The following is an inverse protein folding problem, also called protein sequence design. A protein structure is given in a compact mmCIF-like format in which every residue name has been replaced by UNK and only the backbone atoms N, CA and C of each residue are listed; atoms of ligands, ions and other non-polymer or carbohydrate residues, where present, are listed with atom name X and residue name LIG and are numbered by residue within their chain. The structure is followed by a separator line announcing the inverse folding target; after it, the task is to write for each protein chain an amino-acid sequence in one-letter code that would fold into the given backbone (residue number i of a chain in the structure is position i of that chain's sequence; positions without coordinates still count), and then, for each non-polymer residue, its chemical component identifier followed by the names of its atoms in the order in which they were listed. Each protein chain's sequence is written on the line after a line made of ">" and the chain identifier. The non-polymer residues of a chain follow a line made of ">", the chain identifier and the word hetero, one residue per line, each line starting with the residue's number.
data_IF_078757146650
#
_entry.id   IF_078757146650
#
_cell.length_a   1.000
_cell.length_b   1.000
_cell.length_c   1.000
_cell.angle_alpha   90.00
_cell.angle_beta   90.00
_cell.angle_gamma   90.00
#
_symmetry.space_group_name_H-M   'P 1'
#
loop_
_entity.id
_entity.type
_entity.pdbx_description
1 polymer ?
#
# COMPACT_ATOMS: atom_id res chain seq x y z
N UNK A 1 22.11 4.66 56.15
CA UNK A 1 22.37 3.23 56.04
C UNK A 1 22.76 2.90 54.79
N UNK A 2 23.68 1.78 54.97
CA UNK A 2 24.46 1.32 53.76
C UNK A 2 23.26 1.03 52.90
N UNK A 3 23.91 0.81 51.30
CA UNK A 3 23.34 0.41 50.36
C UNK A 3 23.94 -1.02 49.90
N UNK A 4 23.04 -2.06 50.30
CA UNK A 4 23.73 -3.06 48.96
C UNK A 4 23.74 -3.54 47.97
N UNK A 5 24.73 -3.51 47.68
CA UNK A 5 25.03 -4.03 45.62
C UNK A 5 24.98 -5.40 46.02
N UNK A 6 23.63 -5.85 44.96
CA UNK A 6 23.04 -7.33 44.26
C UNK A 6 24.28 -7.89 43.25
N UNK A 7 24.86 -9.37 43.57
CA UNK A 7 26.17 -9.81 42.97
C UNK A 7 25.63 -10.02 41.53
N UNK A 8 26.21 -9.99 40.59
CA UNK A 8 25.74 -10.01 38.99
C UNK A 8 25.76 -11.54 38.81
N UNK A 9 24.83 -12.18 38.09
CA UNK A 9 24.91 -13.61 37.86
C UNK A 9 25.51 -13.81 36.71
N UNK A 10 26.81 -14.78 36.87
CA UNK A 10 27.69 -15.24 35.65
C UNK A 10 27.20 -15.89 34.91
N UNK A 11 26.87 -15.65 33.60
CA UNK A 11 26.18 -16.41 32.42
C UNK A 11 27.52 -17.75 32.47
N UNK A 12 26.89 -18.97 32.42
CA UNK A 12 27.35 -20.09 31.68
C UNK A 12 27.60 -19.82 30.35
N UNK A 13 29.13 -20.45 30.35
CA UNK A 13 28.94 -20.77 28.35
C UNK A 13 28.32 -22.16 28.00
N UNK A 14 27.78 -21.66 26.94
CA UNK A 14 26.63 -22.46 26.00
C UNK A 14 27.76 -23.90 25.46
N UNK A 15 27.25 -25.23 26.22
CA UNK A 15 27.51 -26.49 25.89
C UNK A 15 27.43 -26.98 24.28
N UNK A 16 27.83 -28.16 23.90
CA UNK A 16 27.94 -28.55 22.20
C UNK A 16 26.61 -28.38 22.26
N UNK A 17 25.91 -28.37 21.31
CA UNK A 17 24.18 -28.52 21.24
C UNK A 17 24.57 -29.84 20.24
N UNK A 18 23.32 -30.50 20.32
CA UNK A 18 23.20 -31.94 20.12
C UNK A 18 21.87 -31.25 19.01
N UNK A 19 22.13 -31.10 17.31
CA UNK A 19 20.99 -31.49 16.46
C UNK A 19 19.98 -31.79 16.95
N UNK A 20 18.83 -31.08 17.12
CA UNK A 20 17.24 -31.37 16.98
C UNK A 20 16.50 -32.71 16.26
N UNK A 21 17.03 -33.73 15.66
CA UNK A 21 16.36 -34.79 14.43
C UNK A 21 15.29 -35.08 15.19
N UNK A 22 14.35 -34.76 14.23
CA UNK A 22 12.91 -35.24 14.50
C UNK A 22 12.72 -36.81 14.21
N UNK A 23 12.48 -37.46 15.52
CA UNK A 23 12.28 -39.20 15.38
C UNK A 23 11.25 -39.30 13.70
N UNK A 24 11.75 -40.65 13.00
CA UNK A 24 11.26 -40.65 12.26
C UNK A 24 10.14 -41.41 12.10
N UNK A 25 9.42 -41.81 13.20
CA UNK A 25 8.04 -42.19 13.89
C UNK A 25 7.20 -40.69 13.50
N UNK A 26 7.68 -39.58 13.76
CA UNK A 26 7.05 -38.08 14.04
C UNK A 26 6.73 -38.12 12.37
N UNK A 27 7.73 -38.08 11.23
CA UNK A 27 7.96 -37.47 10.01
C UNK A 27 6.89 -38.38 9.32
N UNK A 28 6.88 -39.68 9.76
CA UNK A 28 5.94 -40.58 9.15
C UNK A 28 4.42 -40.18 9.40
N UNK A 29 4.80 -39.83 10.65
CA UNK A 29 2.62 -39.48 11.43
C UNK A 29 2.12 -37.93 10.38
N UNK A 30 3.08 -37.32 10.13
CA UNK A 30 3.19 -35.97 9.41
C UNK A 30 2.70 -36.45 7.72
N UNK A 31 3.68 -37.47 7.10
CA UNK A 31 3.24 -37.73 5.93
C UNK A 31 1.49 -38.10 5.48
N UNK A 32 0.77 -37.31 5.12
CA UNK A 32 -0.63 -37.34 4.61
C UNK A 32 -1.34 -37.08 5.71
N UNK A 33 -1.51 -36.29 6.19
CA UNK A 33 -2.16 -35.61 6.98
C UNK A 33 -2.81 -34.06 6.56
N UNK A 34 -3.81 -33.31 7.09
CA UNK A 34 -4.41 -32.38 6.43
C UNK A 34 -3.36 -31.56 7.44
N UNK A 35 -2.97 -29.98 6.86
CA UNK A 35 -1.52 -29.26 6.90
C UNK A 35 -2.18 -28.87 8.67
N UNK A 36 -3.27 -28.31 8.87
CA UNK A 36 -3.89 -28.00 10.48
C UNK A 36 -3.22 -29.25 11.27
N UNK A 37 -3.58 -30.48 10.89
CA UNK A 37 -2.98 -31.85 11.78
C UNK A 37 -1.46 -31.54 12.03
N UNK A 38 -0.69 -31.54 10.51
CA UNK A 38 0.46 -31.50 10.69
C UNK A 38 0.97 -30.56 11.35
N UNK A 39 0.49 -29.26 11.77
CA UNK A 39 0.99 -28.26 12.65
C UNK A 39 0.73 -27.99 14.01
N UNK A 40 -0.45 -28.99 14.33
CA UNK A 40 -0.86 -28.82 15.13
C UNK A 40 0.36 -30.50 16.21
N UNK A 41 0.70 -31.40 15.32
CA UNK A 41 1.43 -32.72 15.79
C UNK A 41 2.96 -31.99 16.12
N UNK A 42 3.38 -31.09 15.23
CA UNK A 42 4.83 -30.80 15.33
C UNK A 42 4.88 -29.72 16.55
N UNK A 43 3.68 -28.88 16.66
CA UNK A 43 3.40 -28.15 17.89
C UNK A 43 3.51 -28.61 19.43
N UNK A 44 3.26 -30.04 19.03
CA UNK A 44 3.09 -30.95 20.21
C UNK A 44 4.09 -31.39 20.57
N UNK A 45 4.75 -32.35 19.52
CA UNK A 45 6.15 -32.46 19.53
C UNK A 45 7.32 -31.19 19.83
N UNK A 46 7.30 -29.88 18.93
CA UNK A 46 8.29 -28.95 20.01
C UNK A 46 7.82 -28.20 21.26
N UNK A 47 6.81 -28.81 21.61
CA UNK A 47 6.05 -28.36 23.09
C UNK A 47 5.39 -27.06 22.77
N UNK A 48 5.09 -26.06 21.57
CA UNK A 48 4.88 -25.13 21.87
C UNK A 48 3.41 -24.55 22.13
N UNK A 49 3.13 -23.64 22.56
CA UNK A 49 2.06 -22.72 22.97
C UNK A 49 1.14 -23.00 22.22
N UNK A 50 -0.13 -22.86 22.58
CA UNK A 50 -0.76 -22.36 20.69
C UNK A 50 -0.75 -21.18 20.76
N UNK A 51 -0.41 -21.46 19.14
CA UNK A 51 -0.38 -20.15 18.48
C UNK A 51 -1.32 -18.93 17.62
N UNK A 52 -2.69 -19.33 18.08
CA UNK A 52 -3.71 -19.04 17.66
C UNK A 52 -4.34 -17.35 18.45
N UNK A 53 -3.66 -17.56 20.08
CA UNK A 53 -4.26 -16.19 21.14
C UNK A 53 -2.63 -15.54 21.57
N UNK A 54 -3.19 -14.58 21.74
CA UNK A 54 -2.11 -13.25 21.87
C UNK A 54 -1.20 -13.26 23.23
N UNK A 55 -1.81 -13.99 23.89
CA UNK A 55 -0.88 -14.19 25.46
C UNK A 55 -0.06 -15.63 25.19
N UNK A 56 -0.22 -16.34 24.79
CA UNK A 56 0.55 -17.21 24.23
C UNK A 56 1.44 -16.95 23.11
N UNK A 57 1.05 -16.59 22.28
CA UNK A 57 2.62 -15.71 21.51
C UNK A 57 3.78 -15.06 22.22
N UNK A 58 3.07 -14.32 23.14
CA UNK A 58 3.85 -13.81 24.34
C UNK A 58 4.68 -14.64 24.94
N UNK A 59 4.19 -16.06 25.01
CA UNK A 59 4.76 -17.18 25.41
C UNK A 59 6.36 -17.42 24.24
N UNK A 60 5.62 -17.33 23.35
CA UNK A 60 6.62 -17.85 22.23
C UNK A 60 7.72 -16.60 22.38
N UNK A 61 7.49 -15.05 22.43
CA UNK A 61 8.35 -13.98 22.32
C UNK A 61 9.81 -14.33 23.54
N UNK A 62 9.28 -14.79 24.62
CA UNK A 62 9.59 -14.90 25.74
C UNK A 62 11.39 -15.99 25.47
N UNK A 63 10.85 -16.82 24.78
CA UNK A 63 11.86 -17.76 24.17
C UNK A 63 12.21 -17.92 22.70
N UNK A 64 11.45 -17.04 22.26
CA UNK A 64 11.81 -17.40 21.09
C UNK A 64 13.40 -17.88 20.15
N UNK A 65 14.66 -17.38 20.49
CA UNK A 65 15.64 -17.83 20.14
C UNK A 65 15.79 -19.67 20.20
N UNK A 66 14.96 -20.21 21.34
CA UNK A 66 15.02 -21.67 21.45
C UNK A 66 14.47 -22.06 20.72
N UNK A 67 13.07 -21.49 20.56
CA UNK A 67 11.82 -22.20 19.59
C UNK A 67 12.16 -22.01 18.56
N UNK A 68 12.68 -21.19 17.77
CA UNK A 68 13.09 -20.77 16.38
C UNK A 68 14.18 -21.57 16.44
N UNK A 69 15.66 -22.10 17.18
CA UNK A 69 16.54 -22.96 16.79
C UNK A 69 16.05 -24.13 16.18
N UNK A 70 15.31 -24.61 17.30
CA UNK A 70 14.41 -25.84 17.55
C UNK A 70 13.63 -26.26 15.81
N UNK A 71 13.01 -25.22 15.73
CA UNK A 71 12.19 -25.32 14.32
C UNK A 71 13.04 -25.09 13.21
N UNK A 72 14.63 -24.22 12.93
CA UNK A 72 15.02 -24.16 12.14
C UNK A 72 15.83 -25.33 11.70
N UNK A 73 16.82 -26.26 13.08
CA UNK A 73 17.22 -27.35 12.78
C UNK A 73 16.31 -28.32 12.17
N UNK A 74 14.82 -28.67 12.73
CA UNK A 74 14.09 -29.34 12.12
C UNK A 74 14.15 -28.99 9.92
N UNK A 75 14.03 -27.91 10.16
CA UNK A 75 13.52 -27.66 8.77
C UNK A 75 14.59 -28.17 7.77
N UNK A 76 15.95 -27.53 8.57
CA UNK A 76 17.42 -27.97 7.69
C UNK A 76 17.58 -29.14 7.58
N UNK A 77 17.27 -29.95 8.37
CA UNK A 77 17.38 -31.49 8.49
C UNK A 77 16.52 -31.74 7.87
N UNK A 78 15.03 -31.85 8.04
CA UNK A 78 14.31 -32.34 6.57
C UNK A 78 14.07 -31.70 5.66
N UNK A 79 15.10 -30.61 5.08
CA UNK A 79 14.62 -29.72 3.34
C UNK A 79 14.07 -30.26 2.88
N UNK A 80 14.22 -32.14 2.61
CA UNK A 80 13.28 -33.06 1.32
C UNK A 80 12.23 -33.54 2.03
N UNK A 81 11.89 -33.33 3.05
CA UNK A 81 10.43 -33.39 3.93
C UNK A 81 9.46 -32.40 3.50
N UNK A 82 8.80 -32.47 2.75
CA UNK A 82 7.79 -31.22 2.10
C UNK A 82 6.57 -31.22 3.06
N UNK A 83 5.98 -31.99 3.62
CA UNK A 83 5.36 -32.11 4.63
C UNK A 83 5.76 -31.31 5.91
N UNK A 84 7.12 -31.59 6.44
CA UNK A 84 7.45 -31.53 7.63
C UNK A 84 8.12 -29.94 7.35
N UNK A 85 8.69 -29.76 6.25
CA UNK A 85 9.10 -27.96 5.77
C UNK A 85 7.70 -26.97 5.35
N UNK A 86 6.64 -27.67 5.09
CA UNK A 86 5.39 -27.18 4.88
C UNK A 86 5.08 -26.57 6.71
N UNK A 87 4.42 -27.69 7.06
CA UNK A 87 4.37 -27.35 8.96
C UNK A 87 4.86 -26.43 9.23
N UNK A 88 6.33 -26.41 9.14
CA UNK A 88 7.40 -25.72 10.19
C UNK A 88 7.23 -23.95 9.29
N UNK A 89 6.86 -23.47 8.14
CA UNK A 89 6.68 -22.69 7.35
C UNK A 89 5.30 -21.87 8.11
N UNK A 90 3.72 -23.26 8.16
CA UNK A 90 3.25 -22.57 8.63
C UNK A 90 2.61 -22.04 10.09
N UNK A 91 4.00 -22.80 11.16
CA UNK A 91 4.15 -22.55 12.33
C UNK A 91 4.99 -20.99 12.06
N UNK A 92 5.95 -20.30 11.67
CA UNK A 92 6.26 -19.05 11.17
C UNK A 92 5.66 -18.22 10.98
N UNK A 93 4.59 -18.22 10.12
CA UNK A 93 3.35 -17.65 9.59
C UNK A 93 2.47 -17.19 10.78
N UNK A 94 1.72 -18.28 11.17
CA UNK A 94 1.13 -18.22 12.64
C UNK A 94 2.34 -17.16 13.99
N UNK A 95 3.18 -17.20 13.70
CA UNK A 95 4.10 -16.40 14.54
C UNK A 95 3.85 -15.09 14.14
N UNK A 96 4.03 -15.08 12.88
CA UNK A 96 4.08 -13.23 12.07
C UNK A 96 3.10 -12.37 12.89
N UNK A 97 2.00 -13.10 13.28
CA UNK A 97 0.90 -12.17 13.63
C UNK A 97 0.92 -11.47 14.72
N UNK A 98 1.90 -11.73 15.34
CA UNK A 98 2.63 -10.73 16.57
C UNK A 98 3.68 -9.70 16.07
N UNK A 99 3.73 -8.69 16.33
CA UNK A 99 4.77 -7.39 15.38
C UNK A 99 6.06 -7.58 16.44
N UNK A 100 6.16 -8.23 17.40
CA UNK A 100 7.93 -8.63 18.10
C UNK A 100 8.38 -9.80 17.02
N UNK A 101 7.62 -10.75 16.86
CA UNK A 101 7.85 -12.25 16.80
C UNK A 101 8.22 -11.59 15.30
N UNK A 102 7.43 -11.61 14.69
CA UNK A 102 7.61 -10.74 13.04
C UNK A 102 9.03 -10.25 12.95
N UNK A 103 9.18 -9.15 13.51
CA UNK A 103 10.47 -8.85 13.28
C UNK A 103 11.78 -9.10 13.35
N UNK A 104 11.41 -10.38 14.50
CA UNK A 104 12.60 -11.37 15.14
C UNK A 104 12.74 -12.23 13.51
N UNK A 105 11.57 -13.22 13.10
CA UNK A 105 11.86 -13.93 12.20
C UNK A 105 12.27 -13.50 11.14
N UNK A 106 12.08 -12.25 10.66
CA UNK A 106 12.38 -11.34 9.12
C UNK A 106 13.84 -11.41 9.66
N UNK A 107 13.97 -10.83 10.47
CA UNK A 107 15.93 -10.68 10.98
C UNK A 107 16.26 -11.81 10.93
N UNK A 108 15.72 -13.03 10.74
CA UNK A 108 16.56 -14.46 10.83
C UNK A 108 16.56 -14.89 8.97
N UNK A 109 15.72 -13.80 8.69
CA UNK A 109 15.84 -14.61 7.11
C UNK A 109 14.55 -15.32 6.69
N UNK A 110 13.59 -15.03 7.05
CA UNK A 110 12.49 -16.43 6.50
C UNK A 110 11.70 -16.07 5.38
N UNK A 111 11.95 -14.87 4.83
CA UNK A 111 11.72 -15.13 3.92
C UNK A 111 12.39 -15.85 2.56
N UNK A 112 13.87 -15.71 2.63
CA UNK A 112 14.96 -16.89 2.06
C UNK A 112 14.29 -17.78 1.94
N UNK A 113 13.66 -18.85 3.37
CA UNK A 113 13.30 -20.13 3.59
C UNK A 113 12.08 -20.10 3.25
N UNK A 114 11.41 -19.03 3.22
CA UNK A 114 9.56 -19.78 2.02
C UNK A 114 10.10 -19.82 0.70
N UNK A 115 11.43 -19.30 -0.25
CA UNK A 115 11.45 -19.53 -1.50
C UNK A 115 11.87 -21.03 -1.85
N UNK A 116 12.22 -22.13 -1.54
CA UNK A 116 12.34 -23.26 -1.80
C UNK A 116 10.96 -24.47 -1.69
N UNK A 117 10.08 -23.54 -0.48
CA UNK A 117 8.86 -24.15 -1.16
C UNK A 117 8.00 -23.97 -1.67
N UNK A 118 8.24 -23.32 -2.30
CA UNK A 118 7.30 -22.84 -3.71
C UNK A 118 7.86 -24.03 -5.10
N UNK A 119 9.05 -24.70 -5.19
CA UNK A 119 9.00 -25.85 -6.27
C UNK A 119 9.08 -27.19 -5.43
N UNK A 120 7.94 -27.36 -4.24
CA UNK A 120 7.63 -28.18 -3.52
C UNK A 120 6.35 -28.66 -4.00
N UNK A 121 6.09 -30.11 -4.40
CA UNK A 121 4.99 -30.05 -5.14
C UNK A 121 3.82 -29.80 -3.90
N UNK A 122 4.28 -30.72 -2.96
CA UNK A 122 2.71 -30.59 -1.98
C UNK A 122 2.80 -29.62 -0.92
N UNK A 123 3.68 -28.84 -0.93
CA UNK A 123 4.27 -27.81 0.09
C UNK A 123 4.23 -25.92 -0.53
N UNK A 124 4.09 -26.02 -2.12
CA UNK A 124 4.18 -24.91 -2.62
C UNK A 124 2.36 -23.68 -2.01
N UNK A 125 1.42 -24.93 -1.75
CA UNK A 125 0.16 -23.94 -1.25
C UNK A 125 0.16 -23.41 0.06
N UNK A 126 1.05 -24.05 0.72
CA UNK A 126 1.27 -23.85 2.29
C UNK A 126 2.39 -22.36 1.94
N UNK A 127 3.08 -22.71 1.49
CA UNK A 127 4.19 -21.71 1.17
C UNK A 127 3.01 -20.18 0.87
N UNK A 128 2.57 -20.16 -0.06
CA UNK A 128 1.68 -19.23 -0.74
C UNK A 128 0.99 -18.47 0.65
N UNK A 129 0.20 -19.57 1.11
CA UNK A 129 -1.17 -18.90 2.02
C UNK A 129 -0.17 -17.63 3.53
N UNK A 130 1.22 -18.62 3.49
CA UNK A 130 1.85 -18.49 4.83
C UNK A 130 2.67 -17.23 4.49
N UNK A 131 3.16 -16.46 3.07
CA UNK A 131 3.64 -15.79 2.44
C UNK A 131 2.47 -14.95 2.57
N UNK A 132 0.98 -14.85 2.11
CA UNK A 132 -0.14 -14.20 2.25
C UNK A 132 -0.26 -13.49 3.69
N UNK A 133 -0.13 -13.96 4.53
CA UNK A 133 -0.13 -14.33 6.14
C UNK A 133 0.66 -13.12 6.44
N UNK A 134 1.76 -13.29 5.49
CA UNK A 134 3.26 -12.30 6.37
C UNK A 134 3.19 -10.81 5.33
N UNK A 135 2.41 -11.01 4.48
CA UNK A 135 2.75 -9.65 3.72
C UNK A 135 1.13 -8.93 4.52
N UNK A 136 0.03 -9.59 4.86
CA UNK A 136 -0.74 -8.83 5.92
C UNK A 136 -0.65 -8.45 6.71
N UNK A 137 0.51 -8.65 7.83
CA UNK A 137 0.33 -8.65 8.80
C UNK A 137 2.39 -7.71 8.82
N UNK A 138 2.84 -7.59 7.69
CA UNK A 138 4.03 -7.54 7.15
C UNK A 138 3.82 -5.81 7.42
N UNK A 139 5.43 -5.37 7.76
CA UNK A 139 5.59 -3.96 7.90
C UNK A 139 6.57 -3.83 6.19
N UNK A 140 6.49 -2.35 5.51
CA UNK A 140 7.13 -1.80 4.47
C UNK A 140 8.03 -2.84 4.23
N UNK A 141 9.28 -3.06 5.61
CA UNK A 141 11.05 -3.36 5.19
C UNK A 141 10.26 -4.50 4.68
N UNK A 142 9.61 -5.99 5.19
CA UNK A 142 9.10 -6.84 5.13
C UNK A 142 8.53 -7.49 3.51
N UNK A 143 7.34 -6.22 3.69
CA UNK A 143 6.77 -6.40 2.38
C UNK A 143 7.42 -6.38 0.67
N UNK A 144 8.96 -4.96 1.28
CA UNK A 144 9.41 -5.27 0.01
C UNK A 144 10.66 -5.82 -0.21
N UNK A 145 11.22 -6.69 0.79
CA UNK A 145 11.98 -8.01 0.55
C UNK A 145 10.78 -9.17 -0.36
N UNK A 146 9.81 -9.11 0.08
CA UNK A 146 9.08 -10.37 -0.60
C UNK A 146 8.20 -9.84 -1.99
N UNK A 147 8.45 -8.19 -2.09
CA UNK A 147 8.30 -7.90 -3.38
C UNK A 147 9.61 -8.44 -4.47
N UNK A 148 10.39 -8.76 -3.88
CA UNK A 148 11.97 -9.60 -4.66
C UNK A 148 11.47 -10.77 -5.30
N UNK A 149 10.82 -11.74 -4.91
CA UNK A 149 10.00 -13.22 -5.33
C UNK A 149 8.84 -12.53 -6.32
N UNK A 150 8.56 -11.65 -6.82
CA UNK A 150 7.62 -11.65 -7.77
C UNK A 150 7.87 -12.27 -8.94
N UNK A 151 8.90 -12.50 -9.23
CA UNK A 151 9.03 -13.11 -10.36
C UNK A 151 8.87 -14.86 -9.37
N UNK A 152 9.12 -15.71 -9.01
CA UNK A 152 8.76 -16.75 -8.31
C UNK A 152 7.16 -16.51 -8.48
N UNK A 153 6.59 -15.47 -7.85
CA UNK A 153 4.81 -16.06 -7.58
C UNK A 153 4.44 -15.52 -9.63
N UNK A 154 4.94 -14.78 -10.39
CA UNK A 154 4.62 -14.96 -11.75
C UNK A 154 4.68 -16.21 -12.48
N UNK A 155 6.00 -16.58 -12.10
CA UNK A 155 6.13 -18.51 -12.59
C UNK A 155 4.70 -19.21 -11.80
N UNK A 156 4.15 -19.34 -10.85
CA UNK A 156 3.49 -19.76 -10.53
C UNK A 156 2.46 -19.83 -11.07
N UNK A 157 2.16 -18.43 -11.23
CA UNK A 157 0.71 -17.94 -12.02
C UNK A 157 0.77 -18.81 -13.22
N UNK A 158 1.84 -18.68 -13.79
CA UNK A 158 1.96 -19.50 -14.95
C UNK A 158 1.97 -21.08 -15.14
N UNK A 159 2.37 -21.82 -13.95
CA UNK A 159 2.34 -22.99 -14.18
C UNK A 159 0.94 -23.49 -13.67
N UNK A 160 0.19 -23.12 -13.12
CA UNK A 160 -1.06 -23.26 -12.39
C UNK A 160 -1.69 -21.92 -12.77
N UNK A 161 -2.71 -21.81 -14.29
CA UNK A 161 -3.14 -21.02 -14.36
C UNK A 161 -4.82 -21.17 -14.30
N UNK A 162 -5.29 -22.20 -14.39
CA UNK A 162 -6.43 -22.62 -13.81
C UNK A 162 -6.96 -23.43 -12.24
N UNK A 163 -5.83 -22.68 -11.24
CA UNK A 163 -5.71 -22.81 -10.23
C UNK A 163 -6.24 -21.88 -9.15
N UNK A 164 -7.38 -21.72 -9.12
CA UNK A 164 -8.24 -19.93 -8.11
C UNK A 164 -7.25 -19.37 -7.16
N UNK A 165 -6.82 -20.94 -6.48
CA UNK A 165 -6.42 -20.69 -4.79
C UNK A 165 -4.46 -20.50 -5.27
N UNK A 166 -3.89 -20.82 -5.96
CA UNK A 166 -2.65 -19.71 -6.45
C UNK A 166 -3.04 -18.51 -6.91
N UNK A 167 -3.67 -18.20 -7.81
CA UNK A 167 -4.22 -17.13 -8.11
C UNK A 167 -4.60 -16.19 -7.26
N UNK A 168 -5.58 -16.74 -6.57
CA UNK A 168 -5.90 -15.51 -5.78
C UNK A 168 -4.86 -15.32 -4.51
N UNK A 169 -3.82 -16.32 -4.20
CA UNK A 169 -2.84 -16.12 -3.43
C UNK A 169 -1.71 -15.13 -3.42
N UNK A 170 -1.66 -15.35 -4.77
CA UNK A 170 0.02 -15.11 -5.31
C UNK A 170 -0.60 -13.50 -5.92
N UNK A 171 -2.20 -13.01 -6.44
CA UNK A 171 -1.99 -11.77 -6.69
C UNK A 171 -2.32 -11.18 -5.13
N UNK A 172 -2.88 -11.40 -3.99
CA UNK A 172 -3.25 -10.63 -2.76
C UNK A 172 -1.79 -10.35 -2.47
N UNK A 173 -0.75 -11.50 -2.57
CA UNK A 173 0.39 -10.93 -1.89
C UNK A 173 1.28 -9.92 -2.76
N UNK A 174 1.30 -10.07 -4.28
CA UNK A 174 1.90 -9.46 -4.95
C UNK A 174 1.16 -7.70 -4.76
N UNK A 175 0.12 -7.84 -4.58
CA UNK A 175 -0.48 -6.66 -4.72
C UNK A 175 0.08 -5.68 -3.25
N UNK A 176 0.02 -6.58 -2.02
CA UNK A 176 0.69 -6.30 -0.68
C UNK A 176 2.04 -5.64 -0.36
N UNK A 177 2.85 -6.60 -1.69
CA UNK A 177 4.35 -6.40 -1.64
C UNK A 177 4.78 -5.09 -2.46
N UNK A 178 4.28 -5.34 -3.58
CA UNK A 178 4.10 -3.82 -5.15
C UNK A 178 3.99 -3.38 -4.49
N UNK A 179 2.63 -3.03 -4.01
CA UNK A 179 1.98 -1.75 -3.41
C UNK A 179 3.29 -1.38 -2.15
N UNK A 180 3.86 -1.42 -1.31
CA UNK A 180 4.73 -1.45 -0.19
C UNK A 180 6.22 -0.97 -1.03
N UNK A 181 6.14 -1.14 -2.49
CA UNK A 181 7.42 -0.87 -3.06
C UNK A 181 7.31 0.57 -3.81
N UNK A 182 6.22 0.19 -4.94
CA UNK A 182 5.77 1.65 -5.92
C UNK A 182 4.30 2.36 -5.66
N UNK A 183 3.67 2.02 -4.56
CA UNK A 183 2.75 2.69 -4.10
C UNK A 183 3.01 3.40 -3.32
N UNK A 184 4.20 4.19 -2.99
CA UNK A 184 4.46 5.21 -2.01
C UNK A 184 4.85 6.65 -2.68
N UNK A 185 4.73 7.63 -2.10
CA UNK A 185 4.93 8.93 -2.52
C UNK A 185 6.48 9.18 -2.99
N UNK A 186 7.23 8.65 -2.25
CA UNK A 186 8.75 8.45 -2.80
C UNK A 186 9.12 7.96 -3.82
N UNK A 187 10.28 8.46 -4.57
CA UNK A 187 10.17 7.21 -5.45
C UNK A 187 11.55 5.86 -5.19
N UNK A 188 11.06 4.74 -5.56
CA UNK A 188 11.19 3.37 -5.70
C UNK A 188 12.63 2.98 -6.00
N UNK A 189 13.33 1.99 -5.52
CA UNK A 189 14.36 1.83 -5.77
C UNK A 189 14.59 1.36 -7.34
N UNK A 190 15.41 1.58 -8.17
CA UNK A 190 15.22 1.58 -9.32
C UNK A 190 15.53 0.11 -9.57
N UNK A 191 16.62 -0.47 -9.13
CA UNK A 191 16.86 -1.85 -9.38
C UNK A 191 15.67 -3.76 -8.62
N UNK A 192 15.07 -2.43 -7.56
CA UNK A 192 13.75 -3.12 -7.09
C UNK A 192 12.75 -3.22 -7.99
N UNK A 193 12.39 -2.32 -9.16
CA UNK A 193 11.44 -1.39 -9.65
C UNK A 193 11.42 -2.79 -10.73
N UNK A 194 13.23 -2.60 -10.99
CA UNK A 194 13.35 -3.56 -12.53
C UNK A 194 13.29 -5.32 -12.43
N UNK A 195 13.40 -5.52 -10.84
CA UNK A 195 12.87 -6.99 -10.39
C UNK A 195 11.55 -7.59 -10.70
N UNK A 196 10.63 -6.06 -10.21
CA UNK A 196 9.29 -6.65 -10.24
C UNK A 196 8.64 -7.16 -11.85
N UNK A 197 8.91 -6.82 -12.73
CA UNK A 197 8.45 -6.66 -14.32
C UNK A 197 6.99 -6.41 -14.46
N UNK A 198 7.30 -5.09 -13.70
CA UNK A 198 5.79 -4.80 -13.71
C UNK A 198 4.56 -4.77 -15.00
N UNK A 199 5.28 -4.63 -16.20
CA UNK A 199 4.62 -5.17 -17.01
C UNK A 199 3.79 -6.84 -17.00
N UNK A 200 4.86 -7.73 -16.87
CA UNK A 200 4.47 -9.30 -16.79
C UNK A 200 3.36 -8.99 -15.15
N UNK A 201 4.12 -8.11 -14.54
CA UNK A 201 2.25 -8.48 -13.42
C UNK A 201 1.43 -7.96 -13.65
N UNK A 202 0.98 -6.85 -14.25
CA UNK A 202 -0.07 -6.04 -14.75
C UNK A 202 -0.60 -7.10 -16.31
N UNK A 203 0.26 -7.77 -17.18
CA UNK A 203 -1.02 -8.54 -18.01
C UNK A 203 -1.01 -9.93 -17.14
N UNK A 204 -0.04 -10.45 -16.20
CA UNK A 204 -1.03 -11.47 -15.28
C UNK A 204 -2.10 -11.31 -14.58
N UNK A 205 -1.93 -9.83 -13.80
CA UNK A 205 -3.22 -9.68 -13.01
C UNK A 205 -4.87 -9.34 -13.70
N UNK A 206 -4.41 -8.77 -15.02
CA UNK A 206 -5.27 -8.69 -16.03
C UNK A 206 -6.53 -10.01 -16.60
N UNK A 207 -5.25 -11.03 -16.75
CA UNK A 207 -5.41 -12.24 -17.23
C UNK A 207 -6.43 -12.76 -15.86
N UNK A 208 -5.71 -12.87 -14.98
CA UNK A 208 -6.41 -13.74 -14.20
C UNK A 208 -8.02 -13.03 -13.52
N UNK A 209 -7.93 -11.75 -13.44
CA UNK A 209 -9.20 -11.18 -13.40
C UNK A 209 -10.56 -11.16 -14.78
N UNK A 210 -10.07 -12.06 -15.96
CA UNK A 210 -11.04 -12.20 -16.77
C UNK A 210 -11.85 -13.82 -16.45
N UNK A 211 -10.97 -14.54 -15.63
CA UNK A 211 -11.09 -15.94 -15.24
C UNK A 211 -12.73 -16.05 -14.43
N UNK A 212 -13.10 -16.86 -14.50
CA UNK A 212 -14.87 -17.25 -14.08
C UNK A 212 -15.11 -17.25 -12.75
N UNK A 213 -13.83 -17.44 -12.16
CA UNK A 213 -13.72 -18.13 -10.79
C UNK A 213 -13.11 -16.79 -10.07
N UNK A 214 -12.55 -15.50 -10.52
CA UNK A 214 -12.44 -14.29 -9.33
C UNK A 214 -13.32 -13.91 -7.98
N UNK A 215 -12.57 -14.40 -7.09
CA UNK A 215 -13.14 -14.11 -5.89
C UNK A 215 -13.49 -12.19 -5.69
N UNK A 216 -13.87 -12.35 -4.72
CA UNK A 216 -13.94 -11.01 -4.34
C UNK A 216 -12.97 -10.29 -3.43
N UNK A 217 -12.37 -11.34 -2.90
CA UNK A 217 -10.62 -10.81 -2.29
C UNK A 217 -9.43 -10.97 -2.94
N UNK A 218 -9.92 -11.48 -4.41
CA UNK A 218 -8.59 -11.41 -5.03
C UNK A 218 -9.37 -10.13 -6.01
N UNK A 219 -10.34 -9.74 -6.05
CA UNK A 219 -10.48 -8.65 -7.01
C UNK A 219 -9.92 -7.47 -6.71
N UNK A 220 -10.48 -7.02 -5.13
CA UNK A 220 -9.96 -5.52 -4.21
C UNK A 220 -8.36 -5.82 -4.14
N UNK A 221 -8.06 -6.83 -3.84
CA UNK A 221 -6.32 -6.99 -3.63
C UNK A 221 -5.78 -6.31 -5.52
N UNK A 222 -6.21 -7.26 -6.25
CA UNK A 222 -5.91 -6.50 -7.89
C UNK A 222 -6.15 -4.91 -8.22
N UNK A 223 -7.12 -4.66 -7.73
CA UNK A 223 -7.62 -3.11 -7.54
C UNK A 223 -6.74 -2.17 -6.94
N UNK A 224 -6.38 -2.85 -5.35
CA UNK A 224 -5.26 -2.15 -5.28
C UNK A 224 -3.56 -2.50 -5.60
N UNK A 225 -3.67 -3.19 -6.33
CA UNK A 225 -2.12 -3.56 -7.07
C UNK A 225 -2.13 -2.41 -8.22
N UNK A 226 -3.17 -2.75 -8.89
CA UNK A 226 -2.60 -1.52 -10.52
C UNK A 226 -3.01 0.21 -9.93
N UNK A 227 -3.93 0.45 -9.14
CA UNK A 227 -4.44 1.50 -8.52
C UNK A 227 -2.81 2.35 -7.74
N UNK A 228 -2.59 1.37 -7.18
CA UNK A 228 -1.53 1.95 -6.36
C UNK A 228 -0.20 2.03 -7.03
N UNK A 229 0.26 1.34 -7.94
CA UNK A 229 1.55 1.40 -8.93
C UNK A 229 1.44 2.60 -10.35
N UNK A 230 0.40 2.85 -10.19
CA UNK A 230 0.54 3.65 -11.65
C UNK A 230 1.62 5.33 -11.11
N UNK A 231 1.55 5.41 -9.70
CA UNK A 231 2.65 6.47 -9.55
C UNK A 231 4.17 6.40 -10.82
N UNK A 232 4.09 5.56 -10.46
CA UNK A 232 5.80 5.17 -10.63
C UNK A 232 6.04 4.19 -11.60
N UNK A 233 5.01 3.47 -12.12
CA UNK A 233 4.99 2.42 -13.63
C UNK A 233 4.00 2.93 -14.50
N UNK A 234 4.28 4.75 -15.11
CA UNK A 234 3.05 4.77 -15.81
C UNK A 234 3.48 4.50 -17.37
N UNK A 235 4.73 4.00 -17.95
CA UNK A 235 5.61 3.45 -18.86
C UNK A 235 4.76 2.25 -19.22
N UNK A 236 4.69 1.23 -18.22
CA UNK A 236 4.24 0.01 -18.15
C UNK A 236 2.61 -0.30 -18.20
N UNK A 237 2.01 0.74 -17.80
CA UNK A 237 0.71 1.06 -17.79
C UNK A 237 0.10 1.06 -19.63
N UNK A 238 1.39 2.05 -19.81
CA UNK A 238 0.64 2.54 -21.51
C UNK A 238 1.46 1.27 -22.49
N UNK A 239 2.20 0.46 -22.00
CA UNK A 239 2.63 -0.93 -22.32
C UNK A 239 1.49 -1.89 -22.95
N UNK A 240 0.44 -1.78 -21.47
CA UNK A 240 -0.73 -2.67 -21.20
C UNK A 240 -1.89 -1.81 -21.09
N UNK A 241 -2.83 -1.67 -22.58
CA UNK A 241 -3.46 -0.65 -22.49
C UNK A 241 -4.76 -1.39 -21.71
N UNK A 242 -5.53 -2.20 -21.28
CA UNK A 242 -5.93 -2.93 -21.06
C UNK A 242 -6.61 -2.75 -19.48
N UNK A 243 -5.32 -2.37 -18.59
CA UNK A 243 -5.02 -1.99 -17.49
C UNK A 243 -6.04 -0.46 -17.08
N UNK A 244 -5.59 0.35 -18.27
CA UNK A 244 -6.31 1.62 -18.59
C UNK A 244 -7.43 1.52 -18.63
N UNK A 245 -8.06 0.69 -19.88
CA UNK A 245 -9.34 0.69 -19.81
C UNK A 245 -9.91 0.07 -18.89
N UNK A 246 -9.45 -1.29 -18.05
CA UNK A 246 -10.38 -1.80 -16.60
C UNK A 246 -10.17 -0.01 -15.63
N UNK A 247 -9.19 0.07 -15.36
CA UNK A 247 -9.36 1.55 -14.52
C UNK A 247 -10.56 2.34 -14.50
N UNK A 248 -10.73 2.67 -16.00
CA UNK A 248 -12.08 3.73 -16.81
C UNK A 248 -12.84 2.90 -16.67
N UNK A 249 -13.35 1.52 -17.07
CA UNK A 249 -14.55 0.73 -16.66
C UNK A 249 -15.05 0.82 -15.18
N UNK A 250 -14.08 1.07 -14.21
CA UNK A 250 -14.30 1.09 -12.65
C UNK A 250 -14.89 2.55 -12.09
N UNK A 251 -14.55 3.30 -12.81
CA UNK A 251 -15.43 4.45 -13.15
C UNK A 251 -16.99 5.02 -12.77
N UNK A 252 -17.62 3.13 -13.47
CA UNK A 252 -18.70 3.08 -13.50
C UNK A 252 -19.76 2.27 -13.27
N UNK A 253 -18.48 1.66 -11.60
CA UNK A 253 -19.09 1.14 -10.50
C UNK A 253 -20.17 1.77 -9.69
N UNK A 254 -20.57 0.54 -9.09
CA UNK A 254 -22.20 1.19 -7.84
C UNK A 254 -21.07 1.42 -7.08
N UNK A 255 -20.12 0.74 -6.47
CA UNK A 255 -19.42 1.00 -5.25
C UNK A 255 -18.12 2.12 -5.65
N UNK A 256 -18.47 3.03 -4.80
CA UNK A 256 -17.78 4.50 -4.38
C UNK A 256 -16.49 4.44 -4.11
N UNK A 257 -15.67 2.96 -3.41
CA UNK A 257 -14.70 2.96 -2.99
C UNK A 257 -14.00 2.54 -4.21
N UNK A 258 -14.45 1.70 -5.21
CA UNK A 258 -13.95 1.51 -7.02
C UNK A 258 -13.58 2.43 -6.93
N UNK A 259 -14.66 3.25 -7.11
CA UNK A 259 -14.73 4.66 -8.21
C UNK A 259 -13.67 4.92 -8.11
N UNK A 260 -13.26 5.73 -6.63
CA UNK A 260 -12.40 6.48 -6.27
C UNK A 260 -10.33 6.05 -6.03
N UNK A 261 -11.15 5.13 -5.99
CA UNK A 261 -9.52 4.39 -6.17
C UNK A 261 -9.00 4.12 -7.27
N UNK A 262 -10.11 3.98 -8.56
CA UNK A 262 -9.78 3.83 -10.09
C UNK A 262 -9.63 5.40 -10.28
N UNK A 263 -10.31 6.62 -10.11
CA UNK A 263 -9.94 7.86 -10.56
C UNK A 263 -8.62 8.10 -9.61
N UNK A 264 -8.26 8.20 -8.46
CA UNK A 264 -6.85 8.39 -7.80
C UNK A 264 -5.99 7.19 -9.04
N UNK A 265 -6.03 5.96 -9.30
CA UNK A 265 -5.24 5.67 -10.27
C UNK A 265 -4.97 6.50 -11.19
N UNK A 266 -5.83 6.85 -12.23
CA UNK A 266 -5.47 7.16 -13.25
C UNK A 266 -5.30 8.82 -13.01
N UNK A 267 -5.25 9.57 -12.43
CA UNK A 267 -4.40 10.78 -12.01
C UNK A 267 -3.18 11.08 -11.72
N UNK A 268 -2.89 9.49 -11.07
CA UNK A 268 -1.20 9.39 -10.47
C UNK A 268 -0.81 8.50 -12.02
N UNK A 269 -1.75 8.17 -12.67
CA UNK A 269 -0.82 7.81 -14.11
C UNK A 269 -0.59 8.90 -15.22
N UNK A 270 -0.95 10.05 -14.96
CA UNK A 270 -1.01 11.32 -16.01
C UNK A 270 -0.32 12.40 -15.35
N UNK A 271 -0.28 12.04 -14.13
CA UNK A 271 1.13 13.36 -13.18
C UNK A 271 2.16 13.18 -13.61
N UNK A 272 2.86 12.60 -14.47
CA UNK A 272 4.07 12.28 -15.43
C UNK A 272 4.17 13.32 -16.93
N UNK A 273 2.50 13.25 -17.39
CA UNK A 273 2.54 14.21 -18.02
C UNK A 273 1.74 14.88 -18.16
N UNK A 274 1.36 15.38 -17.15
CA UNK A 274 0.58 16.45 -16.81
C UNK A 274 1.70 18.19 -16.55
N UNK A 275 1.15 19.01 -16.62
CA UNK A 275 1.63 20.26 -16.79
C UNK A 275 1.67 20.67 -14.83
N UNK A 276 2.59 21.25 -14.52
CA UNK A 276 2.57 21.88 -13.27
C UNK A 276 1.84 22.60 -12.91
N UNK A 277 0.80 21.87 -11.60
CA UNK A 277 -0.50 23.14 -12.08
C UNK A 277 0.06 24.61 -11.10
N UNK A 278 -0.24 25.51 -11.48
CA UNK A 278 -0.32 26.91 -10.93
C UNK A 278 -1.18 26.79 -9.95
N UNK A 279 -0.48 26.15 -8.81
CA UNK A 279 -1.10 26.78 -7.58
C UNK A 279 -1.46 28.12 -7.23
N UNK A 280 -0.35 28.89 -7.74
CA UNK A 280 -0.53 30.64 -6.88
C UNK A 280 -1.03 31.78 -8.13
N UNK A 281 -1.82 32.08 -8.23
CA UNK A 281 -1.85 33.41 -9.10
C UNK A 281 -1.85 34.42 -7.94
N UNK A 282 -1.96 35.62 -9.39
CA UNK A 282 -1.24 36.78 -8.12
C UNK A 282 -2.72 37.40 -8.38
N UNK A 283 -3.74 37.95 -7.79
CA UNK A 283 -4.98 38.27 -8.31
C UNK A 283 -5.32 39.82 -8.79
N UNK A 284 -3.90 40.60 -8.59
CA UNK A 284 -3.77 42.00 -8.72
C UNK A 284 -3.30 42.26 -10.11
N UNK A 285 -2.29 40.64 -10.53
CA UNK A 285 -1.72 40.79 -11.81
C UNK A 285 -2.89 40.51 -12.91
N UNK A 286 -3.88 40.11 -12.63
CA UNK A 286 -5.26 39.42 -12.86
C UNK A 286 -6.09 40.70 -13.14
N UNK A 287 -6.29 41.40 -12.24
CA UNK A 287 -6.96 42.66 -12.72
C UNK A 287 -6.30 43.52 -13.72
N UNK A 288 -5.10 43.78 -13.35
CA UNK A 288 -4.38 44.44 -13.69
C UNK A 288 -4.19 44.35 -15.19
N UNK A 289 -3.78 42.86 -16.12
CA UNK A 289 -3.94 42.53 -17.48
C UNK A 289 -5.31 42.55 -18.10
N UNK A 290 -6.57 42.42 -17.19
CA UNK A 290 -7.57 42.34 -17.56
C UNK A 290 -7.96 44.23 -17.91
N UNK A 291 -7.65 44.75 -16.86
CA UNK A 291 -7.72 46.89 -17.14
C UNK A 291 -6.99 47.22 -17.99
N UNK A 292 -5.95 46.48 -18.79
CA UNK A 292 -5.17 46.52 -19.71
C UNK A 292 -5.93 46.39 -21.08
N UNK A 293 -6.54 45.25 -21.00
CA UNK A 293 -7.41 45.07 -22.15
C UNK A 293 -6.57 43.95 -22.54
N UNK A 294 -7.51 43.29 -23.71
CA UNK A 294 -7.24 41.76 -24.41
C UNK A 294 -6.51 42.56 -25.92
N UNK A 295 -5.57 42.06 -26.59
CA UNK A 295 -5.80 42.14 -28.08
C UNK A 295 -6.44 42.16 -28.78
N UNK A 296 -6.98 42.99 -29.67
CA UNK A 296 -7.86 43.18 -30.05
C UNK A 296 -8.49 41.32 -31.17
N UNK A 297 -7.38 41.29 -31.98
CA UNK A 297 -8.26 39.91 -32.53
C UNK A 297 -8.20 38.70 -31.51
N UNK A 298 -8.00 38.53 -29.89
CA UNK A 298 -8.34 38.30 -28.78
C UNK A 298 -9.95 38.77 -28.45
N UNK A 299 -10.05 39.78 -28.21
CA UNK A 299 -11.12 40.40 -28.24
C UNK A 299 -12.47 39.80 -28.19
N UNK A 300 -12.46 39.77 -29.99
CA UNK A 300 -13.28 39.44 -30.95
C UNK A 300 -13.93 38.40 -30.70
N UNK A 301 -12.93 36.86 -30.47
CA UNK A 301 -13.16 36.24 -30.01
C UNK A 301 -13.88 35.36 -28.83
N UNK A 302 -13.15 36.19 -27.72
CA UNK A 302 -13.64 35.96 -26.30
C UNK A 302 -15.63 37.11 -26.14
N UNK A 303 -15.77 37.77 -27.12
CA UNK A 303 -17.10 38.22 -27.26
C UNK A 303 -17.83 37.47 -27.89
N UNK A 304 -17.30 37.00 -29.16
CA UNK A 304 -18.20 35.71 -29.94
C UNK A 304 -18.65 34.98 -28.90
N UNK A 305 -17.26 33.76 -28.36
CA UNK A 305 -17.57 32.84 -27.25
C UNK A 305 -18.60 33.01 -26.13
N UNK A 306 -18.72 34.77 -25.76
CA UNK A 306 -18.92 34.98 -24.62
C UNK A 306 -18.39 35.29 -23.38
N UNK A 307 -17.97 36.56 -23.14
CA UNK A 307 -17.02 37.13 -22.19
C UNK A 307 -17.36 36.37 -21.00
N UNK A 308 -18.90 36.00 -20.51
CA UNK A 308 -18.72 35.37 -19.56
C UNK A 308 -18.71 34.03 -19.11
N UNK A 309 -18.24 33.50 -20.37
CA UNK A 309 -18.08 31.88 -20.48
C UNK A 309 -16.57 31.87 -20.32
N UNK A 310 -15.63 33.09 -20.38
CA UNK A 310 -14.02 33.17 -20.32
C UNK A 310 -13.59 32.74 -18.82
N UNK A 311 -12.87 31.82 -18.97
CA UNK A 311 -11.96 31.27 -17.37
C UNK A 311 -11.86 32.20 -16.35
N UNK A 312 -11.16 33.47 -17.04
CA UNK A 312 -10.28 34.51 -16.41
C UNK A 312 -11.90 35.80 -16.06
N UNK A 313 -12.52 35.59 -16.82
CA UNK A 313 -13.84 36.55 -15.96
C UNK A 313 -14.59 35.61 -15.32
N UNK A 314 -14.44 34.34 -15.53
CA UNK A 314 -14.92 33.15 -14.39
C UNK A 314 -14.31 33.63 -13.07
N UNK A 315 -12.92 33.43 -13.23
CA UNK A 315 -12.18 33.29 -11.24
C UNK A 315 -12.41 35.14 -11.19
N UNK A 316 -12.20 35.97 -11.89
CA UNK A 316 -12.02 37.37 -11.19
C UNK A 316 -13.66 37.27 -10.40
N UNK A 317 -15.00 37.22 -11.09
CA UNK A 317 -16.16 36.89 -10.97
C UNK A 317 -16.30 36.18 -9.39
N UNK A 318 -15.86 34.81 -9.45
CA UNK A 318 -15.58 33.98 -8.46
C UNK A 318 -14.78 34.48 -7.20
N UNK A 319 -13.99 35.09 -7.38
CA UNK A 319 -12.79 35.60 -6.65
C UNK A 319 -14.09 36.75 -5.67
N UNK A 320 -14.33 37.65 -6.23
CA UNK A 320 -14.90 38.69 -5.87
C UNK A 320 -16.51 38.48 -4.99
N UNK A 321 -17.46 37.29 -5.46
CA UNK A 321 -17.96 36.32 -4.86
C UNK A 321 -17.58 35.70 -3.48
N UNK A 322 -16.23 35.41 -3.46
CA UNK A 322 -15.67 34.49 -2.43
C UNK A 322 -14.86 35.85 -1.53
N UNK A 323 -14.58 36.69 -1.86
CA UNK A 323 -14.57 38.04 -0.77
C UNK A 323 -15.77 38.53 -0.39
N UNK A 324 -16.70 38.82 -0.87
CA UNK A 324 -18.14 38.75 -0.63
C UNK A 324 -18.65 37.55 0.65
N UNK A 325 -18.74 36.52 0.27
CA UNK A 325 -19.06 35.57 0.89
C UNK A 325 -18.42 35.00 2.41
N UNK A 326 -16.84 35.52 2.44
CA UNK A 326 -16.33 35.35 3.36
C UNK A 326 -16.34 36.57 4.57
N UNK A 327 -16.48 37.92 4.25
CA UNK A 327 -17.37 39.37 4.92
C UNK A 327 -18.14 38.67 5.17
N UNK A 328 -19.24 38.24 4.82
CA UNK A 328 -20.34 38.14 5.63
C UNK A 328 -20.23 37.27 6.39
N UNK A 329 -19.65 35.89 6.64
CA UNK A 329 -19.01 35.00 7.14
C UNK A 329 -18.47 35.38 8.67
N UNK A 330 -17.65 36.72 8.33
CA UNK A 330 -16.92 36.93 9.42
C UNK A 330 -17.71 37.88 10.24
N UNK A 331 -18.85 38.31 9.62
CA UNK A 331 -19.38 39.61 10.55
C UNK A 331 -20.69 38.83 11.09
N UNK A 332 -20.91 37.09 10.29
CA UNK A 332 -22.60 36.84 10.80
C UNK A 332 -22.52 35.81 11.16
N UNK A 333 -20.92 35.24 11.10
CA UNK A 333 -20.45 34.19 11.81
C UNK A 333 -20.99 32.67 11.16
N UNK A 334 -21.71 32.97 10.23
CA UNK A 334 -22.44 31.82 9.46
C UNK A 334 -21.43 30.94 8.44
N UNK A 335 -21.12 30.02 9.27
CA UNK A 335 -20.08 28.61 8.62
C UNK A 335 -21.01 28.06 7.45
N UNK A 336 -21.90 27.66 7.61
CA UNK A 336 -22.78 27.32 6.91
C UNK A 336 -23.18 27.71 5.24
N UNK A 337 -23.65 28.81 5.31
CA UNK A 337 -23.92 29.61 4.41
C UNK A 337 -22.74 29.67 3.47
N UNK A 338 -21.59 29.93 4.46
CA UNK A 338 -20.05 29.99 3.68
C UNK A 338 -19.85 29.03 2.80
N UNK A 339 -20.21 27.80 3.74
CA UNK A 339 -19.99 26.30 2.92
C UNK A 339 -20.60 26.09 1.41
N UNK A 340 -21.70 26.83 1.53
CA UNK A 340 -22.45 26.19 0.55
C UNK A 340 -21.88 26.89 -0.48
N UNK A 341 -21.85 28.79 -0.48
CA UNK A 341 -21.05 29.37 -1.41
C UNK A 341 -19.72 28.58 -2.13
N UNK A 342 -18.88 28.39 -1.07
CA UNK A 342 -18.03 27.73 -1.25
C UNK A 342 -18.16 26.46 -2.79
N UNK A 343 -18.94 25.50 -2.14
CA UNK A 343 -19.36 24.31 -2.91
C UNK A 343 -19.50 24.60 -4.47
N UNK A 344 -20.41 26.53 -4.48
CA UNK A 344 -20.68 27.15 -5.73
C UNK A 344 -19.43 27.29 -6.31
N UNK A 345 -18.44 27.97 -5.83
CA UNK A 345 -17.14 28.27 -6.42
C UNK A 345 -16.36 27.62 -6.97
N UNK A 346 -16.08 26.41 -6.07
CA UNK A 346 -15.47 24.98 -6.47
C UNK A 346 -15.77 24.47 -7.83
N UNK A 347 -17.18 24.57 -8.29
CA UNK A 347 -17.47 24.21 -9.47
C UNK A 347 -17.59 24.76 -10.78
N UNK A 348 -17.08 26.17 -10.46
CA UNK A 348 -17.12 27.47 -11.15
C UNK A 348 -15.61 27.36 -11.73
N UNK A 349 -14.41 27.18 -10.70
CA UNK A 349 -13.01 27.64 -11.58
C UNK A 349 -12.00 26.84 -10.50
N UNK A 350 -11.16 26.83 -10.89
CA UNK A 350 -10.07 25.88 -10.16
C UNK A 350 -9.33 26.81 -9.07
N UNK A 351 -9.57 28.38 -9.40
CA UNK A 351 -9.22 29.07 -8.53
C UNK A 351 -10.19 29.92 -7.28
N UNK A 352 -10.85 29.19 -6.87
CA UNK A 352 -12.37 29.07 -6.32
C UNK A 352 -11.98 29.78 -4.83
N UNK A 353 -11.20 29.21 -4.32
CA UNK A 353 -10.46 29.82 -3.18
C UNK A 353 -9.57 30.34 -2.96
N UNK A 354 -8.94 31.66 -3.35
CA UNK A 354 -8.06 32.75 -2.90
C UNK A 354 -7.14 32.80 -1.75
N UNK A 355 -6.21 31.94 -1.81
CA UNK A 355 -5.21 31.89 -0.57
C UNK A 355 -4.69 33.45 -0.54
N UNK A 356 -5.12 34.25 0.70
CA UNK A 356 -5.22 35.37 0.85
C UNK A 356 -5.20 35.29 2.18
N UNK A 357 -5.13 36.88 2.67
CA UNK A 357 -4.48 37.54 3.61
C UNK A 357 -5.95 38.63 3.88
N UNK A 358 -6.57 39.28 4.61
CA UNK A 358 -7.34 40.39 4.54
C UNK A 358 -6.20 41.65 4.72
N UNK A 359 -6.28 42.79 3.73
CA UNK A 359 -5.67 43.78 4.13
C UNK A 359 -6.26 44.81 4.40
N UNK A 360 -6.21 45.79 5.34
CA UNK A 360 -6.39 46.75 5.90
C UNK A 360 -5.46 48.14 6.16
N UNK A 361 -5.94 48.89 5.70
CA UNK A 361 -4.80 50.38 6.04
C UNK A 361 -4.63 50.48 7.21
N UNK A 362 -3.42 50.70 7.58
CA UNK A 362 -2.48 50.96 8.84
C UNK A 362 -2.92 52.12 8.91
N UNK A 363 -3.46 52.74 9.91
CA UNK A 363 -3.90 53.99 10.08
C UNK A 363 -2.93 54.84 10.61
N UNK A 364 -1.83 54.37 11.24
CA UNK A 364 -1.07 55.41 11.74
C UNK A 364 0.13 55.38 10.45
N UNK A 365 0.54 54.60 9.73
CA UNK A 365 1.48 54.04 8.37
C UNK A 365 1.05 54.86 7.18
N UNK A 366 -0.65 55.10 6.76
CA UNK A 366 -0.88 54.46 6.13
C UNK A 366 -0.66 53.99 4.71
N UNK A 367 0.08 52.55 5.44
CA UNK A 367 0.44 51.53 4.44
C UNK A 367 -0.83 50.46 4.50
N UNK A 368 -1.12 49.51 3.78
CA UNK A 368 -1.92 48.46 3.51
C UNK A 368 -1.22 47.65 4.57
N UNK A 369 -1.52 46.98 5.74
CA UNK A 369 -1.06 45.67 6.66
C UNK A 369 -1.87 44.24 6.30
N UNK A 370 -1.16 43.35 6.34
CA UNK A 370 -2.07 42.43 6.50
C UNK A 370 -2.95 42.31 7.92
N UNK A 371 -4.24 41.95 8.09
CA UNK A 371 -5.03 41.85 9.21
C UNK A 371 -5.10 40.51 9.56
N UNK A 372 -4.87 39.72 10.35
CA UNK A 372 -5.66 38.81 11.05
C UNK A 372 -7.22 38.87 11.35
N UNK A 373 -8.26 37.78 10.51
CA UNK A 373 -9.75 38.38 11.06
C UNK A 373 -10.18 37.38 11.89
N UNK A 374 -9.61 36.39 12.50
CA UNK A 374 -10.15 35.47 13.50
C UNK A 374 -9.25 34.34 12.80
#
# INVERSE_FOLDING_TARGET
>A
MPNRKRPSRKQSAPGPIAAHLLPDTIARDVDGARWDEVVRLLCEYFQLPDLTTRGRLKKVHNHFDNIYRKLDDAYTTNIDNETVVGGIVNIWAKMFADALLRDKLFKRGLVAKMIPVFDMPEAWYVGLQALTAVTHHGGVNARREIAKITPTLLRLLSEHPDNPKVIELATVTMAHAISATVGQQHPADRKLVALLDMRSVLEATMNNLRKPFVSHLMLTHAMTLVTSSTLHCHKEYNAVPSVVSFLVACLRSNDVTTRCSALGGLFRLIIHDSEEDRRLYDPQRIMAAVQRGFPENLQDIMVDYGLQRCDLTLILKTAGAYQKAMMKCAQGKDLYALGKSLADFILCTEFSIAEGMFQALNERTGLPETIDVG
#
